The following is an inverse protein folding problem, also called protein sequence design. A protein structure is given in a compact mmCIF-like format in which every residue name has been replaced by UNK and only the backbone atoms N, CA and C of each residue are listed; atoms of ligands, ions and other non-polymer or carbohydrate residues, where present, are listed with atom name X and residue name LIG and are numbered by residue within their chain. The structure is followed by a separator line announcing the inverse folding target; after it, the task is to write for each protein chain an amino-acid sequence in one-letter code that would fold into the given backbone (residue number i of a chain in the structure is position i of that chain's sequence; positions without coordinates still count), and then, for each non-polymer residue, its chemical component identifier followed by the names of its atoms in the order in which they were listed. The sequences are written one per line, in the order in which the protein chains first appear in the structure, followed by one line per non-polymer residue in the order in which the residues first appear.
data_IF_520675642723
#
_entry.id   IF_520675642723
#
_cell.length_a   1.000
_cell.length_b   1.000
_cell.length_c   1.000
_cell.angle_alpha   90.00
_cell.angle_beta   90.00
_cell.angle_gamma   90.00
#
_symmetry.space_group_name_H-M   'P 1'
#
loop_
_entity.id
_entity.type
_entity.pdbx_description
1 polymer ?
#
# COMPACT_ATOMS: atom_id res chain seq x y z
N UNK A 1 16.77 -31.46 -11.65
CA UNK A 1 15.70 -31.29 -12.62
C UNK A 1 15.33 -29.41 -12.85
N UNK A 2 15.39 -28.64 -13.99
CA UNK A 2 14.82 -27.50 -14.20
C UNK A 2 13.34 -27.90 -13.68
N UNK A 3 12.35 -27.30 -13.08
CA UNK A 3 11.12 -26.87 -12.05
C UNK A 3 10.09 -27.10 -13.78
N UNK A 4 9.46 -27.45 -14.23
CA UNK A 4 9.00 -27.44 -15.47
C UNK A 4 7.70 -26.38 -15.36
N UNK A 5 7.30 -25.49 -16.58
CA UNK A 5 6.94 -24.53 -16.53
C UNK A 5 4.88 -24.55 -16.24
N UNK A 6 4.87 -23.81 -15.10
CA UNK A 6 3.31 -23.82 -15.00
C UNK A 6 2.16 -23.16 -15.44
N UNK A 7 1.38 -23.63 -15.47
CA UNK A 7 0.01 -22.50 -16.08
C UNK A 7 -0.51 -22.50 -15.40
N UNK A 8 -2.12 -21.59 -15.56
CA UNK A 8 -3.07 -21.41 -14.55
C UNK A 8 -3.04 -21.13 -12.97
N UNK A 9 -2.39 -21.15 -12.54
CA UNK A 9 -2.20 -20.92 -11.50
C UNK A 9 -2.85 -20.04 -10.62
N UNK A 10 -3.34 -20.10 -9.44
CA UNK A 10 -4.13 -19.20 -8.60
C UNK A 10 -3.40 -17.99 -8.07
N UNK A 11 -3.97 -16.75 -7.99
CA UNK A 11 -3.08 -15.55 -7.70
C UNK A 11 -2.70 -15.81 -6.35
N UNK A 12 -3.17 -16.55 -5.05
CA UNK A 12 -2.75 -16.21 -4.22
C UNK A 12 -2.30 -17.93 -3.89
N UNK A 13 -1.16 -18.32 -5.27
CA UNK A 13 -0.40 -19.53 -4.72
C UNK A 13 0.45 -19.85 -3.74
N UNK A 14 0.64 -20.32 -2.79
CA UNK A 14 1.32 -20.66 -2.26
C UNK A 14 2.49 -21.60 -2.40
N UNK A 15 3.62 -21.53 -2.56
CA UNK A 15 4.51 -22.81 -2.76
C UNK A 15 5.28 -23.13 -1.95
N UNK A 16 5.35 -24.76 -1.77
CA UNK A 16 5.98 -25.73 -1.32
C UNK A 16 7.41 -26.55 -1.88
N UNK A 17 8.74 -25.61 -1.65
CA UNK A 17 9.71 -26.67 -2.30
C UNK A 17 9.99 -27.67 -1.50
N UNK A 18 10.34 -28.99 -2.00
CA UNK A 18 10.98 -29.89 -1.54
C UNK A 18 12.62 -30.57 -1.54
N UNK A 19 13.69 -29.90 -0.64
CA UNK A 19 14.99 -30.49 -0.60
C UNK A 19 15.13 -31.66 -0.16
N UNK A 20 15.92 -32.10 -0.91
CA UNK A 20 16.77 -33.42 -0.60
C UNK A 20 17.44 -33.82 0.61
N UNK A 21 17.68 -32.59 0.96
CA UNK A 21 18.87 -32.65 2.25
C UNK A 21 17.76 -31.54 3.45
N UNK A 22 18.07 -31.41 4.74
CA UNK A 22 17.91 -30.68 5.48
C UNK A 22 17.99 -28.83 5.05
N UNK A 23 17.37 -28.26 5.15
CA UNK A 23 17.64 -27.01 4.81
C UNK A 23 18.23 -25.42 5.58
N UNK A 24 19.56 -25.29 5.94
CA UNK A 24 19.88 -24.31 7.03
C UNK A 24 18.86 -23.05 6.98
N UNK A 25 18.37 -22.98 8.30
CA UNK A 25 17.47 -21.60 8.33
C UNK A 25 17.90 -20.49 7.86
N UNK A 26 18.78 -20.20 8.38
CA UNK A 26 19.49 -18.76 8.07
C UNK A 26 19.85 -18.77 6.58
N UNK A 27 19.78 -19.94 5.93
CA UNK A 27 19.95 -19.50 4.33
C UNK A 27 18.72 -19.34 3.29
N UNK A 28 17.46 -19.60 4.41
CA UNK A 28 16.26 -19.12 3.62
C UNK A 28 15.95 -17.63 3.66
N UNK A 29 16.08 -17.35 2.76
CA UNK A 29 16.05 -15.64 2.58
C UNK A 29 15.28 -15.20 1.27
N UNK A 30 14.71 -14.03 1.04
CA UNK A 30 14.67 -13.38 -0.02
C UNK A 30 15.66 -12.94 -1.24
N UNK A 31 16.34 -13.53 -0.50
CA UNK A 31 18.14 -12.87 -1.33
C UNK A 31 18.31 -14.32 -1.86
N UNK A 32 18.26 -15.71 -1.34
CA UNK A 32 18.16 -17.26 -2.12
C UNK A 32 17.00 -17.33 -2.61
N UNK A 33 15.89 -17.19 -2.58
CA UNK A 33 14.83 -17.45 -3.00
C UNK A 33 13.56 -16.49 -3.04
N UNK A 34 13.44 -16.14 -4.26
CA UNK A 34 12.51 -15.01 -4.67
C UNK A 34 11.84 -15.46 -6.16
N UNK A 35 10.74 -14.01 -6.36
CA UNK A 35 9.87 -14.52 -7.29
C UNK A 35 10.44 -12.71 -8.29
N UNK A 36 10.01 -13.17 -9.43
CA UNK A 36 10.16 -11.97 -10.36
C UNK A 36 9.10 -11.86 -11.44
N UNK A 37 8.30 -10.83 -11.90
CA UNK A 37 7.88 -10.56 -12.80
C UNK A 37 8.52 -10.84 -14.32
N UNK A 38 8.11 -10.81 -15.59
CA UNK A 38 8.84 -10.98 -16.72
C UNK A 38 9.48 -9.67 -17.34
N UNK A 39 9.73 -8.50 -16.20
CA UNK A 39 10.73 -7.62 -16.53
C UNK A 39 12.11 -7.82 -15.55
N UNK A 40 11.43 -8.42 -14.62
CA UNK A 40 12.67 -8.74 -13.43
C UNK A 40 12.20 -7.80 -12.31
N UNK A 41 11.47 -7.60 -11.96
CA UNK A 41 11.05 -6.52 -10.82
C UNK A 41 10.67 -7.86 -9.73
N UNK A 42 10.98 -7.36 -8.49
CA UNK A 42 11.28 -8.77 -7.49
C UNK A 42 9.47 -8.32 -6.82
N UNK A 43 8.92 -9.58 -6.93
CA UNK A 43 7.22 -9.86 -5.45
C UNK A 43 7.41 -9.70 -4.31
N UNK A 44 7.05 -8.97 -3.80
CA UNK A 44 6.97 -9.04 -2.46
C UNK A 44 6.47 -10.66 -1.59
N UNK A 45 7.07 -10.81 -1.50
CA UNK A 45 6.64 -12.59 -1.06
C UNK A 45 7.40 -12.75 0.29
N UNK A 46 6.67 -13.93 0.68
CA UNK A 46 7.58 -14.41 2.44
C UNK A 46 7.93 -15.59 2.13
N UNK A 47 9.35 -15.91 2.77
CA UNK A 47 10.04 -17.22 2.77
C UNK A 47 10.02 -17.83 4.12
N UNK A 48 9.86 -19.11 4.79
CA UNK A 48 9.96 -19.83 5.77
C UNK A 48 10.33 -21.23 5.23
N UNK A 49 11.04 -21.77 6.85
CA UNK A 49 10.91 -23.01 6.61
C UNK A 49 9.83 -23.62 7.23
N UNK A 50 9.17 -25.20 6.68
CA UNK A 50 8.50 -25.96 7.02
C UNK A 50 8.93 -27.03 8.14
N UNK A 51 7.70 -27.55 9.04
CA UNK A 51 8.25 -28.60 10.27
C UNK A 51 9.16 -29.59 10.16
N UNK A 52 9.14 -30.18 8.51
CA UNK A 52 9.82 -30.83 8.47
C UNK A 52 11.81 -30.76 8.11
N UNK A 53 11.86 -29.53 7.97
CA UNK A 53 13.23 -29.02 7.53
C UNK A 53 14.29 -29.43 6.53
N UNK A 54 13.06 -29.98 5.80
CA UNK A 54 13.39 -30.22 4.18
C UNK A 54 12.81 -29.02 3.14
N UNK A 55 11.76 -28.99 3.78
CA UNK A 55 10.57 -28.34 3.07
C UNK A 55 10.47 -26.97 3.18
N UNK A 56 10.85 -25.97 1.84
CA UNK A 56 10.50 -24.14 2.14
C UNK A 56 9.26 -23.81 1.88
N UNK A 57 8.38 -23.15 2.44
CA UNK A 57 7.41 -22.50 2.06
C UNK A 57 7.56 -20.68 1.46
N UNK A 58 6.95 -20.66 0.20
CA UNK A 58 7.07 -19.68 -0.63
C UNK A 58 5.23 -18.95 -0.02
N UNK A 59 5.14 -17.76 0.95
CA UNK A 59 3.71 -17.14 0.35
C UNK A 59 3.85 -15.95 -0.49
N UNK A 60 2.13 -16.37 -1.18
CA UNK A 60 2.12 -15.28 -2.44
C UNK A 60 2.10 -14.12 -1.35
N UNK A 61 2.58 -13.24 -2.65
CA UNK A 61 2.27 -11.54 -2.11
C UNK A 61 1.05 -11.04 -1.01
N UNK A 62 1.05 -10.31 -0.45
CA UNK A 62 -0.17 -10.11 0.53
C UNK A 62 -1.42 -9.78 0.08
N UNK A 63 -1.36 -9.21 -1.79
CA UNK A 63 -2.46 -8.96 -2.88
C UNK A 63 -2.38 -9.82 -3.66
N UNK A 64 -1.48 -11.00 -3.58
CA UNK A 64 -1.52 -11.97 -4.60
C UNK A 64 -0.75 -11.68 -5.80
N UNK A 65 -0.78 -13.21 -6.68
CA UNK A 65 0.11 -12.09 -8.29
C UNK A 65 -1.13 -11.60 -9.04
N UNK A 66 -0.64 -10.71 -10.31
CA UNK A 66 -1.47 -10.40 -11.06
C UNK A 66 -2.39 -11.41 -11.82
N UNK A 67 -3.07 -11.58 -12.15
CA UNK A 67 -4.17 -12.41 -13.40
C UNK A 67 -3.56 -12.37 -14.56
N UNK A 68 -3.44 -13.41 -15.12
CA UNK A 68 -2.45 -13.88 -16.52
C UNK A 68 -0.61 -13.39 -16.68
N UNK A 69 -0.61 -12.58 -16.00
CA UNK A 69 0.95 -12.22 -15.23
C UNK A 69 1.44 -13.67 -15.50
N UNK A 70 2.69 -14.00 -15.93
CA UNK A 70 3.76 -14.84 -16.28
C UNK A 70 5.27 -14.39 -15.00
N UNK A 71 5.44 -14.68 -13.94
CA UNK A 71 6.36 -15.25 -13.08
C UNK A 71 7.32 -16.04 -13.28
N UNK A 72 8.38 -15.78 -12.28
CA UNK A 72 9.94 -16.76 -12.20
C UNK A 72 10.06 -16.79 -10.73
N UNK A 73 9.76 -18.29 -10.80
CA UNK A 73 10.59 -18.12 -9.17
C UNK A 73 11.89 -18.67 -9.27
N UNK A 74 13.03 -18.21 -8.44
CA UNK A 74 14.21 -18.58 -8.16
C UNK A 74 14.59 -19.05 -7.20
N UNK A 75 15.79 -20.35 -6.67
CA UNK A 75 16.27 -20.66 -5.94
C UNK A 75 17.91 -20.76 -6.18
N UNK A 76 18.18 -20.15 -5.68
CA UNK A 76 20.02 -19.65 -5.24
C UNK A 76 21.25 -20.69 -4.88
N UNK A 77 21.88 -21.08 -5.97
CA UNK A 77 22.94 -21.76 -5.06
C UNK A 77 23.66 -21.17 -3.63
N UNK A 78 22.81 -19.98 -2.90
CA UNK A 78 23.02 -19.59 -1.86
C UNK A 78 22.49 -20.40 -0.80
N UNK A 79 21.25 -21.02 -1.02
CA UNK A 79 20.63 -22.47 -0.50
C UNK A 79 21.61 -23.06 0.34
N UNK A 80 21.73 -23.88 1.51
CA UNK A 80 22.47 -24.36 2.21
C UNK A 80 21.82 -25.86 3.11
N UNK A 81 22.45 -26.65 2.94
CA UNK A 81 22.58 -27.61 3.89
C UNK A 81 22.93 -27.68 5.21
N UNK A 82 21.80 -28.12 6.21
CA UNK A 82 22.95 -28.48 7.33
C UNK A 82 24.51 -28.37 7.60
N UNK A 83 24.86 -29.53 6.82
CA UNK A 83 26.18 -29.59 6.97
C UNK A 83 27.51 -28.27 5.86
N UNK A 84 26.49 -27.21 5.40
CA UNK A 84 26.71 -26.02 4.93
C UNK A 84 27.13 -26.36 3.64
N UNK A 85 26.77 -27.46 3.28
CA UNK A 85 27.00 -27.71 1.27
C UNK A 85 25.89 -26.88 0.64
N UNK A 86 26.44 -25.87 0.05
CA UNK A 86 25.60 -25.29 -1.51
C UNK A 86 24.63 -26.19 -2.09
N UNK A 87 23.32 -25.51 -2.57
CA UNK A 87 22.81 -25.89 -3.80
C UNK A 87 23.09 -26.69 -4.81
N UNK A 88 23.82 -27.41 -5.06
CA UNK A 88 24.65 -27.85 -6.46
C UNK A 88 23.96 -27.14 -7.87
N UNK A 89 23.11 -26.24 -7.87
CA UNK A 89 22.59 -25.58 -9.27
C UNK A 89 21.58 -24.76 -9.01
N UNK A 90 21.83 -23.28 -9.56
CA UNK A 90 20.34 -22.49 -9.15
C UNK A 90 19.23 -23.29 -9.94
N UNK A 91 17.88 -23.21 -9.47
CA UNK A 91 16.83 -23.15 -9.96
C UNK A 91 16.15 -22.44 -10.26
N UNK A 92 14.99 -22.46 -11.03
CA UNK A 92 14.25 -21.52 -11.56
C UNK A 92 13.09 -22.22 -11.87
N UNK A 93 11.35 -21.41 -11.90
CA UNK A 93 10.41 -22.18 -11.98
C UNK A 93 9.65 -20.65 -12.65
N UNK A 94 8.99 -21.13 -14.47
CA UNK A 94 7.99 -20.01 -14.80
C UNK A 94 6.53 -20.58 -14.30
N UNK A 95 5.67 -20.13 -14.30
CA UNK A 95 4.58 -19.67 -13.47
C UNK A 95 3.72 -18.60 -14.20
N UNK A 96 2.52 -18.93 -14.89
CA UNK A 96 1.35 -18.25 -15.38
C UNK A 96 0.12 -18.26 -14.69
N UNK A 97 0.09 -16.80 -13.97
CA UNK A 97 -1.09 -16.58 -12.97
C UNK A 97 -2.00 -16.67 -14.05
N UNK A 98 -3.39 -17.45 -14.12
CA UNK A 98 -4.91 -17.73 -14.37
C UNK A 98 -5.12 -16.05 -15.02
N UNK A 99 -5.03 -16.07 -16.42
CA UNK A 99 -5.90 -14.78 -16.80
C UNK A 99 -7.50 -14.97 -16.92
N UNK A 100 -8.39 -13.84 -16.78
CA UNK A 100 -9.37 -14.03 -16.13
C UNK A 100 -10.58 -14.63 -17.44
N UNK A 101 -11.00 -16.08 -17.10
CA UNK A 101 -11.69 -17.13 -17.78
C UNK A 101 -11.69 -17.72 -19.37
N UNK A 102 -11.14 -18.66 -18.47
CA UNK A 102 -11.17 -19.97 -19.98
C UNK A 102 -12.70 -20.85 -19.56
N UNK A 103 -13.25 -20.25 -21.05
CA UNK A 103 -15.32 -20.48 -20.76
C UNK A 103 -15.11 -21.80 -21.48
N UNK A 104 -14.97 -22.82 -20.32
CA UNK A 104 -14.06 -24.09 -20.59
C UNK A 104 -15.41 -25.56 -19.67
N UNK A 105 -16.10 -24.88 -18.74
CA UNK A 105 -17.56 -25.14 -18.45
C UNK A 105 -18.39 -24.14 -17.25
N UNK A 106 -19.21 -23.72 -18.05
CA UNK A 106 -20.39 -23.35 -17.15
C UNK A 106 -20.94 -24.19 -15.63
N UNK A 107 -20.16 -23.70 -14.94
CA UNK A 107 -20.80 -23.34 -13.70
C UNK A 107 -21.55 -22.02 -13.23
N UNK A 108 -22.27 -21.70 -13.83
CA UNK A 108 -23.47 -20.09 -13.85
C UNK A 108 -23.37 -19.23 -13.07
N UNK A 109 -22.62 -18.19 -13.56
CA UNK A 109 -21.93 -17.29 -12.39
C UNK A 109 -23.35 -16.75 -11.72
N UNK A 110 -23.38 -17.15 -10.79
CA UNK A 110 -24.12 -16.99 -9.98
C UNK A 110 -24.75 -15.08 -10.06
N UNK A 111 -26.36 -15.47 -10.46
CA UNK A 111 -26.74 -14.19 -10.34
C UNK A 111 -26.16 -13.14 -9.06
N UNK A 112 -26.07 -13.05 -8.36
CA UNK A 112 -26.27 -12.30 -7.09
C UNK A 112 -24.94 -11.49 -6.60
N UNK A 113 -23.77 -11.72 -7.65
CA UNK A 113 -22.17 -10.94 -7.11
C UNK A 113 -22.15 -10.12 -8.55
N UNK A 114 -23.44 -9.59 -9.55
CA UNK A 114 -23.33 -8.66 -10.47
C UNK A 114 -24.12 -7.60 -10.16
N UNK A 115 -22.95 -6.09 -9.67
CA UNK A 115 -23.87 -5.08 -9.88
C UNK A 115 -24.01 -4.83 -11.15
N UNK A 116 -25.22 -3.35 -11.50
CA UNK A 116 -25.48 -3.39 -12.45
C UNK A 116 -26.15 -1.47 -12.04
N UNK A 117 -25.35 -0.47 -12.54
CA UNK A 117 -25.57 0.69 -12.74
C UNK A 117 -27.10 1.37 -13.12
N UNK A 118 -27.39 2.52 -13.11
CA UNK A 118 -28.28 3.19 -13.87
C UNK A 118 -28.34 3.37 -15.38
N UNK A 119 -26.68 3.19 -15.73
CA UNK A 119 -26.39 3.32 -16.77
C UNK A 119 -25.75 1.88 -17.51
N UNK A 120 -26.34 0.73 -16.78
CA UNK A 120 -26.21 -0.12 -17.45
C UNK A 120 -24.97 -0.98 -17.43
N UNK A 121 -24.08 -0.86 -17.12
CA UNK A 121 -22.72 -0.82 -16.54
C UNK A 121 -22.69 -2.08 -15.85
N UNK A 122 -22.08 -3.46 -15.84
CA UNK A 122 -21.98 -4.40 -15.18
C UNK A 122 -20.57 -5.01 -13.81
N UNK A 123 -20.73 -4.86 -13.17
CA UNK A 123 -19.17 -5.00 -12.45
C UNK A 123 -19.24 -5.80 -11.06
N UNK A 124 -18.24 -6.51 -10.94
CA UNK A 124 -18.08 -7.80 -9.59
C UNK A 124 -18.10 -6.76 -8.10
N UNK A 125 -18.29 -7.30 -7.16
CA UNK A 125 -18.40 -6.52 -6.13
C UNK A 125 -17.15 -6.47 -5.47
N UNK A 126 -15.68 -6.90 -6.21
CA UNK A 126 -14.49 -6.56 -5.90
C UNK A 126 -13.64 -5.68 -7.36
N UNK A 127 -14.39 -5.08 -7.28
CA UNK A 127 -14.38 -4.11 -8.99
C UNK A 127 -14.42 -2.50 -8.37
N UNK A 128 -14.53 -1.40 -9.01
CA UNK A 128 -14.59 -0.33 -8.50
C UNK A 128 -15.12 0.19 -9.85
N UNK A 129 -16.40 1.41 -9.68
CA UNK A 129 -16.70 1.60 -10.58
C UNK A 129 -16.43 2.98 -10.23
N UNK A 130 -15.75 3.42 -11.61
CA UNK A 130 -15.17 5.06 -11.59
C UNK A 130 -15.74 5.95 -12.42
N UNK A 131 -16.45 6.65 -11.61
CA UNK A 131 -16.99 8.13 -12.59
C UNK A 131 -16.27 9.48 -12.62
N UNK A 132 -16.42 9.60 -13.87
CA UNK A 132 -15.48 11.19 -14.18
C UNK A 132 -16.51 11.99 -14.23
N UNK A 133 -16.18 13.44 -13.56
CA UNK A 133 -17.17 14.11 -13.55
C UNK A 133 -15.98 15.97 -13.66
N UNK A 134 -17.07 16.83 -14.00
CA UNK A 134 -16.22 18.08 -14.45
C UNK A 134 -16.07 18.95 -12.63
N UNK A 135 -16.17 18.86 -11.82
CA UNK A 135 -15.96 18.69 -10.19
C UNK A 135 -16.23 17.91 -9.05
N UNK A 136 -15.48 17.79 -7.88
CA UNK A 136 -15.59 17.12 -7.21
C UNK A 136 -17.00 17.38 -6.29
N UNK A 137 -18.14 16.81 -6.34
CA UNK A 137 -19.34 16.77 -5.62
C UNK A 137 -20.33 15.47 -5.95
N UNK A 138 -19.48 15.03 -4.66
CA UNK A 138 -20.40 13.76 -4.19
C UNK A 138 -21.85 13.49 -4.87
N UNK A 139 -22.92 14.55 -4.42
CA UNK A 139 -23.87 14.75 -4.09
C UNK A 139 -24.74 15.05 -5.62
N UNK A 140 -23.85 15.37 -7.05
CA UNK A 140 -23.96 15.99 -8.26
C UNK A 140 -24.63 14.87 -9.31
N UNK A 141 -25.93 14.95 -10.04
CA UNK A 141 -26.61 14.10 -10.73
C UNK A 141 -25.68 14.41 -12.10
N UNK A 142 -25.25 13.45 -12.91
CA UNK A 142 -24.15 13.85 -13.94
C UNK A 142 -22.58 12.90 -13.77
N UNK A 143 -22.68 12.36 -14.90
CA UNK A 143 -20.87 11.51 -15.47
C UNK A 143 -20.94 11.61 -16.62
N UNK A 144 -19.91 12.19 -17.04
CA UNK A 144 -19.11 12.58 -18.40
C UNK A 144 -18.68 10.96 -19.05
N UNK A 145 -18.01 10.29 -18.16
CA UNK A 145 -17.76 8.98 -18.26
C UNK A 145 -17.91 7.80 -17.56
N UNK A 146 -18.39 6.94 -17.65
CA UNK A 146 -17.84 5.56 -16.71
C UNK A 146 -16.78 4.23 -16.83
N UNK A 147 -16.11 4.12 -16.64
CA UNK A 147 -15.27 2.79 -16.57
C UNK A 147 -15.51 1.74 -14.88
N UNK A 148 -14.58 0.60 -14.93
CA UNK A 148 -15.01 -0.49 -13.97
C UNK A 148 -13.22 -0.77 -14.02
N UNK A 149 -12.83 -0.47 -12.94
CA UNK A 149 -11.30 -1.10 -12.73
C UNK A 149 -11.39 -3.24 -12.95
N UNK A 150 -10.25 -3.57 -13.48
CA UNK A 150 -10.15 -4.66 -13.03
C UNK A 150 -9.37 -4.96 -11.60
N UNK A 151 -9.89 -5.99 -11.11
CA UNK A 151 -9.23 -6.75 -9.81
C UNK A 151 -8.45 -6.62 -9.14
N UNK A 152 -7.19 -5.86 -10.04
CA UNK A 152 -6.23 -5.54 -9.53
C UNK A 152 -5.78 -3.81 -9.40
N UNK A 153 -6.90 -3.29 -9.48
CA UNK A 153 -7.38 -2.04 -9.19
C UNK A 153 -7.24 -0.84 -10.32
N UNK A 154 -6.23 -1.63 -11.60
CA UNK A 154 -5.79 -0.92 -12.69
C UNK A 154 -7.23 -0.16 -13.82
N UNK A 155 -7.43 0.80 -14.32
CA UNK A 155 -8.49 1.33 -14.95
C UNK A 155 -7.79 2.69 -16.33
N UNK A 156 -8.60 2.10 -17.57
CA UNK A 156 -8.38 2.75 -18.77
C UNK A 156 -9.36 3.33 -19.43
N UNK A 157 -9.33 4.24 -19.48
CA UNK A 157 -10.80 5.54 -19.95
C UNK A 157 -10.30 6.48 -20.98
N UNK A 158 -10.85 6.35 -22.61
CA UNK A 158 -10.81 7.79 -23.06
C UNK A 158 -11.36 8.69 -22.39
N UNK A 159 -11.26 9.74 -22.29
CA UNK A 159 -11.67 11.26 -22.20
C UNK A 159 -11.23 12.30 -23.14
N UNK A 160 -12.16 13.43 -23.23
CA UNK A 160 -12.26 14.40 -24.13
C UNK A 160 -10.63 15.00 -22.91
N UNK A 161 -10.27 15.93 -24.10
CA UNK A 161 -8.89 17.07 -23.00
C UNK A 161 -9.63 17.82 -21.98
N UNK A 162 -9.22 17.57 -20.82
CA UNK A 162 -9.68 18.53 -19.81
C UNK A 162 -8.97 17.87 -18.52
N UNK A 163 -10.19 18.41 -17.63
CA UNK A 163 -9.63 18.84 -16.20
C UNK A 163 -10.83 17.55 -15.46
N UNK A 164 -10.81 16.21 -15.39
CA UNK A 164 -11.82 15.49 -14.31
C UNK A 164 -11.81 15.29 -13.14
N UNK A 165 -12.52 15.00 -11.93
CA UNK A 165 -12.48 14.55 -11.10
C UNK A 165 -12.99 13.02 -11.15
N UNK A 166 -12.13 12.36 -10.61
CA UNK A 166 -12.58 10.62 -11.18
C UNK A 166 -13.34 10.55 -9.25
N UNK A 167 -14.29 10.04 -8.99
CA UNK A 167 -14.79 9.11 -8.08
C UNK A 167 -14.77 7.39 -8.21
N UNK A 168 -14.22 7.05 -7.41
CA UNK A 168 -14.45 5.47 -7.35
C UNK A 168 -15.16 5.08 -6.33
N UNK A 169 -16.13 4.11 -6.21
CA UNK A 169 -16.84 3.73 -5.52
C UNK A 169 -17.18 2.12 -5.65
N UNK A 170 -16.97 1.28 -4.52
CA UNK A 170 -17.49 -0.29 -4.41
C UNK A 170 -17.51 -1.08 -3.36
N UNK A 171 -18.29 -1.93 -3.03
CA UNK A 171 -18.37 -2.52 -2.07
C UNK A 171 -17.21 -2.86 -1.41
N UNK A 172 -17.55 -3.05 0.03
CA UNK A 172 -16.95 -3.02 0.87
C UNK A 172 -15.15 -1.77 0.92
N UNK A 173 -15.76 -0.90 0.64
CA UNK A 173 -14.65 0.70 0.21
C UNK A 173 -15.66 2.03 0.70
N UNK A 174 -14.73 2.86 1.25
CA UNK A 174 -15.13 4.33 1.45
C UNK A 174 -15.47 4.90 0.21
N UNK A 175 -15.91 5.17 -0.18
CA UNK A 175 -15.81 6.65 -2.25
C UNK A 175 -14.98 7.43 -1.99
N UNK A 176 -13.93 7.45 -2.71
CA UNK A 176 -13.14 8.04 -2.82
C UNK A 176 -13.02 9.24 -4.13
N UNK A 177 -12.55 10.07 -3.99
CA UNK A 177 -12.03 11.49 -5.22
C UNK A 177 -10.74 11.39 -5.49
N UNK A 178 -10.21 11.46 -7.04
CA UNK A 178 -9.17 12.07 -7.08
C UNK A 178 -9.18 12.75 -8.40
N UNK A 179 -8.47 13.27 -8.64
CA UNK A 179 -8.06 14.47 -10.06
C UNK A 179 -7.21 13.65 -11.05
N UNK A 180 -7.86 13.68 -12.60
CA UNK A 180 -7.57 12.96 -13.38
C UNK A 180 -7.28 14.20 -14.63
N UNK A 181 -5.73 14.41 -15.35
CA UNK A 181 -6.07 14.88 -16.83
C UNK A 181 -5.81 14.08 -17.89
N UNK A 182 -6.77 14.70 -18.64
CA UNK A 182 -6.61 13.73 -20.21
C UNK A 182 -6.45 15.14 -21.11
N UNK A 183 -5.00 14.57 -21.52
CA UNK A 183 -4.55 15.30 -22.67
C UNK A 183 -5.21 14.95 -24.30
N UNK A 184 -5.59 15.66 -25.22
CA UNK A 184 -6.33 14.95 -26.23
C UNK A 184 -4.66 14.50 -27.06
N UNK A 185 -5.31 13.39 -27.89
CA UNK A 185 -4.46 12.48 -28.15
C UNK A 185 -3.24 11.77 -27.69
N UNK A 186 -3.24 11.79 -26.27
CA UNK A 186 -1.60 11.07 -25.27
C UNK A 186 -3.02 10.42 -24.76
N UNK A 187 -1.74 9.04 -24.15
CA UNK A 187 -2.37 7.93 -22.89
C UNK A 187 -1.28 8.84 -22.05
N UNK A 188 -2.23 9.41 -21.01
CA UNK A 188 -1.32 9.66 -19.54
C UNK A 188 -1.06 8.30 -18.74
N UNK A 189 -0.24 7.64 -18.26
CA UNK A 189 -0.26 7.05 -16.38
C UNK A 189 0.32 8.13 -15.46
N UNK A 190 0.04 7.37 -14.59
CA UNK A 190 0.21 8.15 -12.98
C UNK A 190 -0.93 8.81 -12.69
N UNK A 191 -2.14 8.41 -13.01
CA UNK A 191 -3.17 9.45 -12.64
C UNK A 191 -3.61 8.37 -11.54
N UNK A 192 -3.67 8.10 -10.67
CA UNK A 192 -3.81 7.06 -9.82
C UNK A 192 -4.45 7.79 -8.92
N UNK A 193 -5.49 6.72 -8.25
CA UNK A 193 -6.48 7.49 -7.22
C UNK A 193 -6.53 6.16 -5.93
N UNK A 194 -6.06 6.71 -4.13
CA UNK A 194 -6.09 5.26 -3.35
C UNK A 194 -7.63 6.05 -2.85
N UNK A 195 -8.48 4.93 -3.20
CA UNK A 195 -9.18 4.35 -1.60
C UNK A 195 -9.12 3.75 -0.40
N UNK A 196 -10.02 3.45 0.41
CA UNK A 196 -10.04 3.13 1.69
C UNK A 196 -10.63 2.23 2.16
N UNK A 197 -10.58 0.51 2.19
CA UNK A 197 -11.78 -0.14 2.38
C UNK A 197 -12.27 0.49 4.00
N UNK A 198 -13.29 0.16 4.02
CA UNK A 198 -14.20 0.04 4.85
C UNK A 198 -13.70 0.07 6.47
N UNK A 199 -14.31 0.93 7.17
CA UNK A 199 -13.12 1.19 8.46
C UNK A 199 -14.35 0.85 9.31
N UNK A 200 -14.10 0.19 10.44
CA UNK A 200 -14.95 -0.13 11.87
C UNK A 200 -15.37 0.92 12.43
N UNK A 201 -16.45 1.09 13.10
CA UNK A 201 -16.70 2.14 13.98
C UNK A 201 -15.78 2.49 15.12
N UNK A 202 -15.69 3.36 15.13
CA UNK A 202 -14.71 3.68 16.50
C UNK A 202 -13.01 3.31 16.28
N UNK A 203 -12.72 3.55 14.66
CA UNK A 203 -11.47 3.28 13.85
C UNK A 203 -11.08 4.47 13.30
N UNK A 204 -9.72 5.08 13.47
CA UNK A 204 -9.42 6.18 12.74
C UNK A 204 -8.03 5.43 11.98
N UNK A 205 -8.31 6.18 10.62
CA UNK A 205 -7.33 5.51 9.79
C UNK A 205 -6.97 6.93 9.00
N UNK A 206 -5.30 7.18 9.14
CA UNK A 206 -4.50 8.13 8.32
C UNK A 206 -3.93 7.17 6.70
N UNK A 207 -4.28 8.07 6.05
CA UNK A 207 -3.86 7.84 4.59
C UNK A 207 -3.35 9.25 3.98
N UNK A 208 -1.58 8.73 3.88
CA UNK A 208 -0.75 9.68 3.06
C UNK A 208 -0.17 9.25 2.20
N UNK A 209 -0.94 9.78 1.15
CA UNK A 209 -0.28 10.01 -0.27
C UNK A 209 0.65 10.84 -0.70
N UNK A 210 1.12 10.86 -1.83
CA UNK A 210 2.46 12.42 -2.45
C UNK A 210 2.27 12.13 -3.86
N UNK A 211 3.35 12.91 -4.74
CA UNK A 211 3.57 12.76 -6.10
C UNK A 211 5.03 11.55 -6.32
N UNK A 212 5.53 12.11 -7.36
CA UNK A 212 6.48 11.20 -7.64
C UNK A 212 8.08 11.69 -6.96
N UNK A 213 8.11 12.63 -6.36
CA UNK A 213 9.40 13.17 -6.22
C UNK A 213 9.01 14.06 -4.13
N UNK A 214 9.87 13.73 -3.26
CA UNK A 214 10.84 12.66 -3.17
C UNK A 214 9.88 10.86 -3.34
N UNK A 215 10.96 10.47 -3.57
CA UNK A 215 10.45 8.95 -3.53
C UNK A 215 10.04 8.20 -2.48
N UNK A 216 10.11 8.53 -1.73
CA UNK A 216 9.92 8.21 -0.07
C UNK A 216 9.32 9.08 0.93
N UNK A 217 7.97 8.89 1.78
CA UNK A 217 7.87 9.83 2.48
C UNK A 217 7.38 8.78 3.88
N UNK A 218 7.65 9.12 4.90
CA UNK A 218 6.95 8.16 5.81
C UNK A 218 6.39 8.33 6.55
N UNK A 219 4.93 8.16 6.98
CA UNK A 219 4.45 8.26 8.37
C UNK A 219 5.47 7.86 9.33
N UNK A 220 4.90 8.52 10.41
CA UNK A 220 5.07 8.99 11.73
C UNK A 220 3.69 9.12 12.73
N UNK A 221 3.46 8.41 13.20
CA UNK A 221 2.25 8.69 14.51
C UNK A 221 2.78 8.36 15.56
N UNK A 222 2.58 9.07 16.79
CA UNK A 222 3.04 8.96 18.27
C UNK A 222 1.36 8.98 18.74
N UNK A 223 1.51 8.43 20.33
CA UNK A 223 0.28 7.97 20.85
C UNK A 223 0.22 7.70 22.21
N UNK A 224 -0.46 7.80 22.95
CA UNK A 224 -1.02 7.17 24.22
C UNK A 224 -0.71 5.71 24.24
N UNK A 225 -0.03 4.84 25.43
CA UNK A 225 -0.48 3.43 25.67
C UNK A 225 -1.40 3.91 27.22
N UNK A 226 -1.75 2.46 27.26
CA UNK A 226 -2.59 2.27 28.88
C UNK A 226 -1.33 1.88 30.01
N UNK A 227 -0.30 2.12 29.50
CA UNK A 227 0.75 2.28 30.63
C UNK A 227 1.50 3.42 31.23
N UNK A 228 0.61 4.51 30.58
CA UNK A 228 0.93 5.90 30.54
C UNK A 228 2.19 5.92 29.75
N UNK A 229 2.65 5.72 29.13
CA UNK A 229 3.73 5.35 27.83
C UNK A 229 3.33 6.09 26.68
N UNK A 230 4.36 6.51 25.78
CA UNK A 230 3.98 6.70 24.64
C UNK A 230 4.62 5.70 23.48
N UNK A 231 3.70 5.70 22.39
CA UNK A 231 3.95 4.52 21.04
C UNK A 231 4.58 5.69 20.17
N UNK A 232 6.11 5.06 19.39
CA UNK A 232 5.69 5.40 18.05
C UNK A 232 5.93 4.65 17.22
N UNK A 233 4.88 4.56 15.94
CA UNK A 233 4.41 3.58 14.57
C UNK A 233 4.96 4.12 14.26
N UNK A 234 6.05 3.64 12.65
CA UNK A 234 6.80 4.16 11.66
C UNK A 234 7.01 2.92 10.98
N UNK A 235 7.76 3.33 9.95
CA UNK A 235 8.53 2.07 9.38
C UNK A 235 9.10 1.15 9.88
N UNK A 236 9.83 1.36 10.80
CA UNK A 236 10.47 -0.18 11.52
C UNK A 236 9.16 -0.77 12.05
N UNK A 237 8.46 -0.36 12.20
CA UNK A 237 7.36 -1.55 12.80
C UNK A 237 6.32 -1.83 11.77
N UNK A 238 6.37 -1.23 10.40
CA UNK A 238 5.28 -2.01 9.56
C UNK A 238 5.04 -3.17 10.14
N UNK A 239 3.81 -3.58 9.17
CA UNK A 239 3.39 -4.70 9.04
C UNK A 239 4.46 -5.40 7.79
N UNK A 240 4.54 -5.18 7.23
CA UNK A 240 5.96 -5.67 6.11
C UNK A 240 7.42 -5.97 7.06
N UNK A 241 7.84 -5.42 8.04
CA UNK A 241 9.20 -5.56 8.24
C UNK A 241 8.96 -6.42 9.75
N UNK A 242 8.65 -5.52 11.04
CA UNK A 242 8.79 -6.10 12.15
C UNK A 242 7.28 -6.50 12.76
N UNK A 243 6.12 -6.01 12.11
CA UNK A 243 5.08 -5.59 12.69
C UNK A 243 4.84 -4.63 13.86
N UNK A 244 3.82 -4.23 14.06
CA UNK A 244 3.26 -3.43 14.85
C UNK A 244 3.81 -3.85 16.74
N UNK A 245 4.18 -3.63 17.30
CA UNK A 245 4.59 -3.83 19.17
C UNK A 245 3.41 -3.72 20.04
N UNK A 246 2.30 -2.96 19.04
CA UNK A 246 0.71 -2.37 19.87
C UNK A 246 -0.27 -2.58 18.79
N UNK A 247 -0.64 -4.11 18.22
CA UNK A 247 -1.36 -4.68 16.97
C UNK A 247 -2.68 -3.80 17.52
N UNK A 248 -2.95 -4.05 18.62
CA UNK A 248 -4.43 -3.91 19.26
C UNK A 248 -4.65 -2.76 19.21
N UNK A 249 -3.50 -1.81 19.01
CA UNK A 249 -4.01 -0.34 18.94
C UNK A 249 -3.82 0.64 17.67
N UNK A 250 -2.44 -0.06 17.25
CA UNK A 250 -1.97 1.12 16.09
C UNK A 250 -1.30 -0.01 15.08
N UNK A 251 -1.48 0.39 13.71
CA UNK A 251 -0.74 -0.34 12.75
C UNK A 251 -0.24 0.35 11.60
N UNK A 252 0.96 0.03 11.19
CA UNK A 252 1.25 0.86 9.56
C UNK A 252 0.66 -0.45 8.95
N UNK A 253 -0.69 -0.33 8.04
CA UNK A 253 -1.16 -1.39 7.45
C UNK A 253 -0.98 -1.53 5.86
N UNK A 254 -0.75 -0.43 5.03
CA UNK A 254 0.16 -0.24 3.98
C UNK A 254 1.18 0.69 4.31
N UNK A 255 2.52 0.58 3.31
CA UNK A 255 3.82 1.10 3.94
C UNK A 255 4.37 0.77 2.40
N UNK A 256 4.52 1.87 1.73
CA UNK A 256 5.01 1.95 0.70
C UNK A 256 6.57 2.59 0.64
N UNK A 257 6.95 2.39 0.23
CA UNK A 257 9.07 2.92 0.84
C UNK A 257 9.39 3.36 -0.83
N UNK A 258 8.19 3.34 -1.90
CA UNK A 258 8.35 3.53 -3.09
C UNK A 258 7.33 4.98 -3.54
N UNK A 259 7.96 6.09 -4.60
CA UNK A 259 7.04 6.90 -4.92
C UNK A 259 5.41 6.80 -5.07
N UNK A 260 4.68 7.93 -4.93
CA UNK A 260 3.57 8.46 -4.81
C UNK A 260 2.64 7.27 -4.07
N UNK A 261 2.70 6.51 -2.43
CA UNK A 261 2.46 5.70 -1.68
C UNK A 261 1.19 5.13 -2.42
N UNK A 262 0.15 5.09 -1.38
CA UNK A 262 0.41 5.70 -0.28
C UNK A 262 0.90 4.63 1.06
N UNK A 263 0.82 5.48 1.97
CA UNK A 263 0.83 5.05 3.27
C UNK A 263 -0.14 4.99 4.35
N UNK A 264 -0.38 3.77 5.03
CA UNK A 264 -2.03 4.00 5.71
C UNK A 264 -1.55 3.60 7.35
N UNK A 265 -1.57 4.50 8.50
CA UNK A 265 -1.94 4.04 9.33
C UNK A 265 -3.46 4.02 10.06
N UNK A 266 -3.27 2.91 10.77
CA UNK A 266 -4.80 2.64 11.65
C UNK A 266 -4.49 3.18 13.08
N UNK A 267 -5.07 3.43 14.01
CA UNK A 267 -5.86 3.39 15.04
C UNK A 267 -6.95 2.65 15.27
N UNK A 268 -6.89 1.71 15.70
CA UNK A 268 -7.75 0.37 16.09
C UNK A 268 -8.27 0.40 17.33
N UNK A 269 -8.02 0.79 18.54
CA UNK A 269 -8.03 1.52 19.47
C UNK A 269 -7.80 2.82 20.32
N UNK A 270 -8.66 4.09 20.26
CA UNK A 270 -7.89 5.21 20.75
C UNK A 270 -8.13 5.49 21.87
N UNK A 271 -7.01 5.70 22.83
CA UNK A 271 -7.01 6.15 24.58
C UNK A 271 -7.06 7.91 24.23
N UNK A 272 -7.29 7.75 25.75
CA UNK A 272 -7.46 9.00 26.18
C UNK A 272 -6.30 9.78 26.26
N UNK A 273 -5.68 10.84 25.30
CA UNK A 273 -4.42 11.42 25.40
C UNK A 273 -4.50 11.96 23.62
N UNK A 274 -2.74 13.01 23.76
CA UNK A 274 -2.81 13.41 22.43
C UNK A 274 -2.08 12.66 21.45
N UNK A 275 -2.65 12.36 20.11
CA UNK A 275 -1.94 11.66 18.77
C UNK A 275 -1.70 12.83 18.42
N UNK A 276 -0.62 12.56 17.55
CA UNK A 276 0.46 13.30 16.99
C UNK A 276 0.84 12.80 15.46
N UNK A 277 0.34 13.35 14.33
CA UNK A 277 0.79 12.47 12.72
C UNK A 277 1.72 13.82 11.95
N UNK A 278 3.14 12.66 11.63
CA UNK A 278 4.21 13.56 11.05
C UNK A 278 4.37 12.90 9.73
N UNK A 279 4.83 13.34 8.84
CA UNK A 279 5.74 13.09 7.82
C UNK A 279 6.91 13.60 7.75
N UNK A 280 7.98 12.37 7.21
CA UNK A 280 9.28 12.61 7.32
C UNK A 280 9.61 12.48 6.13
N UNK A 281 10.42 12.61 5.11
CA UNK A 281 11.08 12.70 3.51
C UNK A 281 12.64 12.22 4.27
N UNK A 282 12.10 10.80 4.20
CA UNK A 282 13.17 10.30 4.55
C UNK A 282 14.15 9.72 2.87
N UNK A 283 14.00 10.19 1.99
CA UNK A 283 14.64 10.56 0.81
C UNK A 283 15.76 11.55 0.94
N UNK A 284 15.19 12.69 1.53
CA UNK A 284 15.85 13.75 1.86
C UNK A 284 16.71 14.00 3.15
N UNK A 285 16.24 13.43 4.00
CA UNK A 285 16.26 13.46 5.73
C UNK A 285 18.05 14.16 6.13
N UNK A 286 18.88 13.77 5.26
CA UNK A 286 20.13 15.09 5.56
C UNK A 286 20.41 15.92 5.15
N UNK A 287 19.61 16.31 4.26
CA UNK A 287 19.72 17.83 4.11
C UNK A 287 19.20 18.26 4.81
N UNK A 288 19.95 19.91 4.52
CA UNK A 288 19.51 21.06 5.80
C UNK A 288 19.15 22.09 4.54
N UNK A 289 19.17 22.32 3.88
CA UNK A 289 18.25 23.21 2.60
C UNK A 289 17.54 22.40 1.64
N UNK A 290 16.23 21.65 1.86
CA UNK A 290 15.39 21.10 0.73
C UNK A 290 13.86 21.46 0.69
N UNK A 291 13.54 22.11 -0.55
CA UNK A 291 11.72 22.01 -0.58
C UNK A 291 10.93 21.19 -1.11
N UNK A 292 11.85 19.28 -1.16
CA UNK A 292 11.35 18.68 -1.90
C UNK A 292 10.12 17.72 -1.88
N UNK A 293 9.83 17.93 -0.15
CA UNK A 293 8.59 17.66 0.95
C UNK A 293 7.71 18.37 0.44
N UNK A 294 8.04 20.28 0.50
CA UNK A 294 7.08 21.31 -0.08
C UNK A 294 6.73 20.98 -1.46
N UNK A 295 7.05 20.84 -2.11
CA UNK A 295 6.43 20.45 -3.40
C UNK A 295 5.94 18.99 -4.09
N UNK A 296 5.71 18.42 -3.11
CA UNK A 296 5.91 16.77 -3.41
C UNK A 296 4.31 16.17 -3.33
N UNK A 297 3.43 17.12 -3.22
CA UNK A 297 1.95 16.77 -3.55
C UNK A 297 1.46 16.12 -2.57
N UNK A 298 2.21 15.60 -1.37
CA UNK A 298 1.43 15.25 -0.24
C UNK A 298 0.72 16.09 0.13
N UNK A 299 -0.53 14.36 0.55
CA UNK A 299 -1.98 14.86 0.95
C UNK A 299 -2.02 13.67 2.23
N UNK A 300 -2.81 14.35 3.32
CA UNK A 300 -2.99 13.39 4.25
C UNK A 300 -4.99 13.76 4.37
N UNK A 301 -5.36 12.54 4.38
CA UNK A 301 -6.27 12.02 4.82
C UNK A 301 -6.86 11.69 5.68
N UNK A 302 -7.47 11.83 6.73
CA UNK A 302 -8.06 11.25 8.36
C UNK A 302 -9.48 10.72 7.61
N UNK A 303 -9.99 9.37 8.41
CA UNK A 303 -11.20 8.72 8.47
C UNK A 303 -11.43 8.52 9.82
N UNK A 304 -12.57 8.52 10.11
CA UNK A 304 -13.12 7.92 11.10
C UNK A 304 -14.52 7.19 10.89
N UNK A 305 -14.11 5.74 11.14
CA UNK A 305 -15.49 5.01 10.10
C UNK A 305 -15.26 5.21 8.96
N UNK A 306 -16.36 5.00 8.26
CA UNK A 306 -16.58 5.04 6.64
C UNK A 306 -16.66 7.05 6.56
N UNK A 307 -16.38 7.71 7.52
CA UNK A 307 -16.34 9.43 7.02
C UNK A 307 -14.64 10.12 7.04
N UNK A 308 -14.45 10.92 5.96
CA UNK A 308 -13.30 11.47 5.54
C UNK A 308 -13.66 12.71 6.38
N UNK A 309 -12.86 13.30 7.71
CA UNK A 309 -12.93 13.94 8.71
C UNK A 309 -12.13 15.05 8.46
N UNK A 310 -10.68 14.91 7.93
CA UNK A 310 -10.05 16.12 7.74
C UNK A 310 -9.50 15.44 6.63
N UNK A 311 -8.71 16.69 5.38
CA UNK A 311 -7.85 16.85 4.78
C UNK A 311 -6.57 17.99 4.90
N UNK A 312 -5.14 17.58 5.36
CA UNK A 312 -4.49 18.36 4.74
C UNK A 312 -3.82 18.09 3.90
N UNK A 313 -3.36 19.24 3.42
CA UNK A 313 -2.04 19.48 2.02
C UNK A 313 -0.58 19.59 2.47
N UNK A 314 0.38 19.53 2.31
CA UNK A 314 1.64 19.96 2.36
C UNK A 314 2.11 21.54 2.26
N UNK A 315 2.47 21.87 3.33
CA UNK A 315 2.26 23.70 3.47
C UNK A 315 3.51 24.10 2.34
N UNK A 316 3.05 24.82 1.30
CA UNK A 316 4.01 25.09 0.19
C UNK A 316 5.02 25.89 0.79
N UNK A 317 5.92 26.72 -0.34
CA UNK A 317 7.08 27.51 -0.21
C UNK A 317 7.63 27.13 1.47
N UNK A 318 7.98 26.17 2.01
CA UNK A 318 8.55 25.86 3.12
C UNK A 318 9.68 24.67 3.00
N UNK A 319 11.35 24.87 3.49
CA UNK A 319 12.14 24.08 3.82
C UNK A 319 12.50 23.44 4.90
N UNK A 320 12.32 21.94 4.64
CA UNK A 320 12.13 21.00 5.59
C UNK A 320 12.58 19.24 5.36
N UNK A 321 12.27 18.79 6.36
CA UNK A 321 12.63 17.49 5.28
C UNK A 321 11.71 16.50 6.70
N UNK A 322 10.50 17.44 7.42
CA UNK A 322 9.66 17.01 8.20
C UNK A 322 8.35 17.60 8.24
N UNK A 323 7.37 17.08 8.44
CA UNK A 323 5.88 18.07 8.75
C UNK A 323 5.53 17.14 9.85
N UNK A 324 4.86 18.51 10.15
CA UNK A 324 3.79 17.76 11.36
C UNK A 324 2.40 18.18 10.98
N UNK A 325 1.93 17.33 10.99
CA UNK A 325 0.26 17.46 10.43
C UNK A 325 -0.69 18.11 11.40
N UNK A 326 -0.71 17.40 12.13
CA UNK A 326 -1.84 17.60 12.94
C UNK A 326 -1.44 16.95 14.45
N UNK A 327 -2.29 17.39 15.00
CA UNK A 327 -2.94 16.38 16.22
C UNK A 327 -3.97 16.16 16.98
N UNK A 328 -4.35 14.79 17.45
CA UNK A 328 -5.88 15.04 17.60
C UNK A 328 -5.96 13.90 19.02
N UNK A 329 -6.72 14.67 19.62
CA UNK A 329 -7.72 14.40 21.33
C UNK A 329 -8.76 14.17 21.43
N UNK A 330 -8.82 13.15 21.33
CA UNK A 330 -10.80 12.45 21.28
C UNK A 330 -10.74 12.57 19.77
N UNK A 331 -12.17 13.80 19.18
CA UNK A 331 -12.84 14.04 18.54
C UNK A 331 -12.29 15.61 18.18
N UNK A 332 -11.49 15.90 18.84
CA UNK A 332 -10.75 17.28 18.51
C UNK A 332 -9.28 17.27 17.53
N UNK A 333 -9.52 18.40 16.41
CA UNK A 333 -8.12 17.73 15.54
C UNK A 333 -7.54 19.14 15.48
N UNK A 334 -6.82 19.54 15.37
CA UNK A 334 -5.87 20.50 16.07
C UNK A 334 -4.89 20.51 14.69
N UNK A 335 -5.18 21.28 13.45
CA UNK A 335 -3.95 21.56 12.65
C UNK A 335 -3.35 21.85 13.18
N UNK A 336 -1.39 21.40 12.96
CA UNK A 336 -0.62 22.10 13.50
C UNK A 336 0.15 22.56 11.94
N UNK A 337 0.38 22.04 10.71
CA UNK A 337 0.91 22.28 9.27
C UNK A 337 2.36 22.86 9.56
N UNK A 338 3.21 22.59 10.16
CA UNK A 338 4.56 22.91 10.50
C UNK A 338 5.59 22.34 9.82
N UNK A 339 6.48 22.62 9.05
CA UNK A 339 7.84 22.39 8.09
C UNK A 339 8.92 23.25 9.01
N UNK A 340 9.30 21.70 9.21
CA UNK A 340 11.14 21.71 9.96
C UNK A 340 11.90 20.76 9.28
N UNK A 341 13.28 20.79 9.81
CA UNK A 341 14.44 19.75 9.25
C UNK A 341 14.44 18.56 10.84
N UNK A 342 14.60 17.29 9.86
CA UNK A 342 15.14 16.60 10.96
C UNK A 342 15.45 15.22 10.17
N UNK A 343 16.72 15.15 10.48
CA UNK A 343 17.14 13.88 9.85
C UNK A 343 17.18 12.39 10.92
N UNK A 344 16.20 11.71 11.88
CA UNK A 344 16.46 11.13 11.87
C UNK A 344 15.24 10.84 12.63
N UNK A 345 14.95 9.90 12.04
CA UNK A 345 13.08 9.38 12.36
C UNK A 345 12.50 9.10 13.57
N UNK A 346 13.67 8.25 14.71
CA UNK A 346 13.58 8.08 15.79
C UNK A 346 13.48 9.18 17.08
N UNK A 347 14.24 10.55 16.31
CA UNK A 347 13.92 11.81 17.16
C UNK A 347 12.38 12.90 17.02
N UNK A 348 11.53 12.05 16.26
CA UNK A 348 10.38 13.13 15.79
C UNK A 348 9.55 12.68 17.04
N UNK A 349 9.49 11.41 17.44
CA UNK A 349 8.56 11.08 18.97
C UNK A 349 9.26 11.81 19.55
N UNK A 350 10.37 12.34 20.21
CA UNK A 350 11.42 12.93 20.88
C UNK A 350 10.64 14.56 20.84
N UNK A 351 10.98 15.38 19.93
CA UNK A 351 10.46 16.32 19.91
C UNK A 351 8.70 16.88 20.32
N UNK A 352 8.19 15.61 19.41
CA UNK A 352 7.12 15.10 19.70
C UNK A 352 6.51 15.99 21.25
N UNK A 353 7.24 15.10 22.14
CA UNK A 353 6.54 14.91 23.69
C UNK A 353 7.30 16.05 24.77
N UNK A 354 8.29 16.20 23.84
CA UNK A 354 9.02 17.83 25.04
C UNK A 354 8.86 18.92 24.67
N UNK A 355 7.92 19.27 23.67
CA UNK A 355 7.60 20.51 22.90
C UNK A 355 8.55 21.73 23.01
N UNK A 356 9.82 20.73 22.30
CA UNK A 356 10.92 21.37 21.80
C UNK A 356 10.58 22.73 21.13
N UNK A 357 10.50 24.34 21.68
CA UNK A 357 10.79 25.24 20.54
C UNK A 357 11.80 25.02 19.58
N UNK A 358 11.12 24.67 18.88
CA UNK A 358 11.93 24.80 17.34
C UNK A 358 12.46 25.79 17.19
N UNK A 359 13.38 26.66 17.79
CA UNK A 359 13.98 28.14 17.32
C UNK A 359 14.99 27.99 15.84
#
# INVERSE_FOLDING_TARGET
MPFEPRTSISADKDWKINFNFPVMPSSINTQNIYVTDIYNYREDIQVMPDTDAKTVIIKAPAYGYLPGQTYNLYVSSGIRSFDNKPLKQPVSMQFTIVGDVDVGKVDELKPEEVVTNDAGIKYLDNQLLITFKDFCELNQVGSIAETVSGTDGFFEIELPGGNYTAIATGEGYVDGCFYVLSLEGETLGNQDGSITPNIPSGQTRIVLTWGKNPEDLDSHLTGPLPDETRFHMSYPYSDMRYGSPWPDYVRLDLDDVTSYGPETTTIYQQLNGVYRFSVHDYTNRYLTNSNALATSDAEVKVYRGNSLIATYNVPPNQGGTCWTVFEMNGDQFTPINRIYYEMRPDYISYKDDHGGALS
#
